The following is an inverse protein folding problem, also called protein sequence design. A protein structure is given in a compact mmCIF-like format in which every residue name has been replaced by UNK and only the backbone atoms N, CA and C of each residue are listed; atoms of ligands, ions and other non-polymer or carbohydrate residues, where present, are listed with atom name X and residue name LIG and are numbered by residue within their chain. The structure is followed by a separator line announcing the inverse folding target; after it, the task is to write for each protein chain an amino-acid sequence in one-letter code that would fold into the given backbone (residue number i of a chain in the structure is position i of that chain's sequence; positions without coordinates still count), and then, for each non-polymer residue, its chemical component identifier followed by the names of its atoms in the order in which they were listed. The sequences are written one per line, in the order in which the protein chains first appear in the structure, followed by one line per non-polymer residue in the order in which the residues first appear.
data_IF_731979426696
#
_entry.id   IF_731979426696
#
_cell.length_a   1.000
_cell.length_b   1.000
_cell.length_c   1.000
_cell.angle_alpha   90.00
_cell.angle_beta   90.00
_cell.angle_gamma   90.00
#
_symmetry.space_group_name_H-M   'P 1'
#
loop_
_entity.id
_entity.type
_entity.pdbx_description
1 polymer ?
#
# COMPACT_ATOMS: atom_id res chain seq x y z
N UNK A 1 2.51 -9.90 -4.77
CA UNK A 1 2.93 -9.06 -4.57
C UNK A 1 2.81 -7.84 -3.93
N UNK A 2 2.10 -7.67 -2.83
CA UNK A 2 1.52 -7.30 -1.60
C UNK A 2 2.08 -8.16 -0.20
N UNK A 3 2.11 -9.77 -0.52
CA UNK A 3 2.36 -10.11 0.65
C UNK A 3 3.70 -9.60 1.22
N UNK A 4 4.75 -9.55 0.15
CA UNK A 4 6.12 -9.33 0.38
C UNK A 4 6.54 -7.59 0.87
N UNK A 5 5.76 -6.55 0.32
CA UNK A 5 5.45 -5.06 0.77
C UNK A 5 4.92 -5.55 2.30
N UNK A 6 3.88 -6.20 2.37
CA UNK A 6 3.41 -6.20 4.00
C UNK A 6 4.26 -6.54 4.82
N UNK A 7 4.86 -7.85 4.31
CA UNK A 7 6.37 -8.39 5.45
C UNK A 7 7.22 -7.69 5.71
N UNK A 8 7.59 -6.40 4.21
CA UNK A 8 8.82 -5.67 4.73
C UNK A 8 7.98 -4.46 5.70
N UNK A 9 6.97 -3.78 5.43
CA UNK A 9 6.37 -2.71 6.73
C UNK A 9 6.42 -3.61 7.68
N UNK A 10 5.99 -4.85 8.09
CA UNK A 10 6.28 -5.21 9.19
C UNK A 10 7.26 -5.55 10.13
N UNK A 11 8.20 -6.06 9.34
CA UNK A 11 9.86 -5.90 9.39
C UNK A 11 10.36 -4.72 9.87
N UNK A 12 10.21 -3.29 9.03
CA UNK A 12 10.86 -2.15 9.25
C UNK A 12 10.18 -1.65 10.70
N UNK A 13 8.55 -2.08 11.23
CA UNK A 13 7.95 -1.91 12.40
C UNK A 13 8.74 -2.44 13.16
N UNK A 14 8.95 -3.71 13.22
CA UNK A 14 9.77 -4.52 14.67
C UNK A 14 11.16 -3.63 14.83
N UNK A 15 12.03 -3.51 13.37
CA UNK A 15 13.19 -2.45 13.56
C UNK A 15 13.06 -1.36 14.35
N UNK A 16 11.93 -0.11 14.20
CA UNK A 16 11.92 0.43 14.93
C UNK A 16 10.92 0.58 16.45
N UNK A 17 10.44 -0.39 16.82
CA UNK A 17 9.71 -0.29 17.87
C UNK A 17 9.34 -1.87 18.45
N UNK A 18 10.58 -2.54 18.18
CA UNK A 18 10.73 -3.75 18.88
C UNK A 18 9.93 -4.69 19.12
N UNK A 19 8.36 -4.52 18.69
CA UNK A 19 6.81 -5.47 18.65
C UNK A 19 6.87 -6.28 19.27
N UNK A 20 6.81 -6.99 20.13
CA UNK A 20 6.52 -8.52 20.59
C UNK A 20 5.37 -9.34 19.59
N UNK A 21 4.18 -7.82 19.17
CA UNK A 21 3.06 -8.89 18.67
C UNK A 21 3.46 -8.77 17.19
N UNK A 22 4.37 -7.68 16.78
CA UNK A 22 4.91 -7.50 15.45
C UNK A 22 6.08 -9.13 14.69
N UNK A 23 6.53 -9.13 15.85
CA UNK A 23 7.14 -10.29 15.65
C UNK A 23 6.70 -11.74 15.46
N UNK A 24 5.63 -11.74 16.35
CA UNK A 24 4.57 -13.04 16.13
C UNK A 24 3.84 -12.84 15.10
N UNK A 25 3.16 -11.91 14.16
CA UNK A 25 2.45 -11.46 13.73
C UNK A 25 3.58 -12.07 12.28
N UNK A 26 5.01 -11.58 12.18
CA UNK A 26 5.75 -12.03 11.24
C UNK A 26 6.02 -13.87 10.90
N UNK A 27 5.72 -13.97 12.56
CA UNK A 27 6.62 -15.67 12.74
C UNK A 27 5.23 -16.44 11.56
N UNK A 28 4.06 -16.23 12.59
CA UNK A 28 2.38 -16.55 11.85
C UNK A 28 1.86 -15.45 10.61
N UNK A 29 3.02 -15.09 9.94
CA UNK A 29 1.76 -14.28 8.70
C UNK A 29 1.08 -15.36 8.05
N UNK A 30 -0.34 -15.00 8.25
CA UNK A 30 -1.20 -16.04 7.38
C UNK A 30 -1.84 -14.46 6.24
N UNK A 31 -2.21 -14.46 5.34
CA UNK A 31 -2.72 -13.94 4.22
C UNK A 31 -3.95 -13.60 4.60
N UNK A 32 -4.82 -14.51 5.27
CA UNK A 32 -6.20 -14.19 5.68
C UNK A 32 -6.58 -13.39 6.52
N UNK A 33 -5.63 -13.25 7.59
CA UNK A 33 -5.96 -12.68 8.91
C UNK A 33 -5.58 -10.76 8.10
N UNK A 34 -5.24 -11.13 7.14
CA UNK A 34 -4.82 -9.26 6.42
C UNK A 34 -5.98 -8.90 5.57
N UNK A 35 -7.19 -7.83 5.85
CA UNK A 35 -7.59 -7.18 4.63
C UNK A 35 -7.13 -6.34 4.19
N UNK A 36 -6.84 -6.48 2.92
CA UNK A 36 -6.05 -5.40 2.21
C UNK A 36 -7.56 -4.09 1.96
N UNK A 37 -7.38 -3.22 2.94
CA UNK A 37 -8.70 -2.52 2.96
C UNK A 37 -7.95 -0.87 1.87
N UNK A 38 -8.61 -0.98 0.79
CA UNK A 38 -8.45 -0.24 -0.38
C UNK A 38 -9.91 1.12 -0.55
N UNK A 39 -9.45 2.33 -0.02
CA UNK A 39 -10.59 3.45 -0.11
C UNK A 39 -10.77 3.46 -1.69
N UNK A 40 -12.20 3.51 -2.17
CA UNK A 40 -12.73 3.66 -3.42
C UNK A 40 -12.38 4.82 -4.16
N UNK A 41 -11.76 5.79 -3.67
CA UNK A 41 -11.31 6.85 -4.22
C UNK A 41 -9.88 6.85 -4.24
N UNK A 42 -8.94 5.42 -3.63
CA UNK A 42 -7.58 5.11 -3.82
C UNK A 42 -7.28 4.70 -5.22
N UNK A 43 -8.38 3.82 -5.27
CA UNK A 43 -8.85 2.87 -6.58
C UNK A 43 -8.63 3.66 -7.76
N UNK A 44 -9.70 4.41 -7.74
CA UNK A 44 -9.73 5.58 -8.61
C UNK A 44 -8.51 6.07 -9.16
N UNK A 45 -7.53 6.65 -7.63
CA UNK A 45 -6.33 7.39 -8.25
C UNK A 45 -5.39 6.50 -8.82
N UNK A 46 -5.16 5.17 -8.11
CA UNK A 46 -4.41 4.62 -9.01
C UNK A 46 -4.35 3.97 -10.27
N UNK A 47 -6.06 4.04 -10.88
CA UNK A 47 -6.01 3.49 -12.10
C UNK A 47 -5.98 5.02 -12.77
N UNK A 48 -6.75 6.38 -12.37
CA UNK A 48 -5.86 8.11 -12.86
C UNK A 48 -4.60 7.50 -12.99
N UNK A 49 -3.33 7.11 -12.42
CA UNK A 49 -1.79 7.39 -12.34
C UNK A 49 -1.55 6.36 -13.08
N UNK A 50 -2.26 5.20 -13.48
CA UNK A 50 -1.75 4.42 -14.40
C UNK A 50 -1.75 4.91 -15.80
N UNK A 51 -3.53 5.43 -15.82
CA UNK A 51 -3.43 6.12 -17.17
C UNK A 51 -2.94 7.43 -17.45
N UNK A 52 -2.00 8.38 -16.47
CA UNK A 52 -1.50 9.38 -16.75
C UNK A 52 -0.07 9.23 -16.60
N UNK A 53 0.66 8.34 -16.52
CA UNK A 53 2.13 7.91 -16.46
C UNK A 53 2.94 8.16 -17.37
N UNK A 54 2.20 8.54 -18.87
CA UNK A 54 2.80 8.91 -19.75
C UNK A 54 3.11 10.18 -19.71
N UNK A 55 2.65 10.95 -18.85
CA UNK A 55 2.92 12.72 -18.54
C UNK A 55 3.97 12.80 -18.14
N UNK A 56 4.46 14.10 -17.89
CA UNK A 56 5.57 14.81 -17.37
C UNK A 56 5.37 14.77 -16.13
N UNK A 57 4.08 14.84 -15.17
CA UNK A 57 3.48 14.50 -13.85
C UNK A 57 2.62 13.88 -13.84
N UNK A 58 2.85 12.06 -13.73
CA UNK A 58 1.61 11.20 -13.42
C UNK A 58 0.88 11.52 -12.43
N UNK A 59 1.32 12.13 -11.40
CA UNK A 59 0.62 12.27 -10.06
C UNK A 59 -0.16 13.36 -10.19
N UNK A 60 -0.25 14.65 -10.71
CA UNK A 60 -0.23 15.86 -10.72
C UNK A 60 -1.77 15.57 -11.58
N UNK A 61 -1.50 14.58 -12.92
CA UNK A 61 -2.28 15.14 -14.02
C UNK A 61 -3.31 13.86 -13.33
N UNK A 62 -2.91 13.15 -12.63
CA UNK A 62 -4.50 12.05 -12.51
C UNK A 62 -5.02 12.77 -10.79
N UNK A 63 -4.44 13.43 -10.23
CA UNK A 63 -4.71 14.45 -9.04
C UNK A 63 -6.23 15.23 -9.69
N UNK A 64 -5.74 15.80 -10.85
CA UNK A 64 -6.53 16.89 -11.35
C UNK A 64 -7.59 16.23 -12.23
N UNK A 65 -7.29 14.91 -12.77
CA UNK A 65 -8.47 14.43 -13.15
C UNK A 65 -9.85 13.75 -12.65
N UNK A 66 -9.03 13.48 -11.44
CA UNK A 66 -10.00 12.37 -10.16
C UNK A 66 -10.87 13.88 -9.64
N UNK A 67 -10.64 14.83 -9.21
CA UNK A 67 -10.65 16.36 -8.53
C UNK A 67 -11.79 16.91 -9.52
N UNK A 68 -11.94 17.07 -10.58
CA UNK A 68 -12.84 17.43 -11.50
C UNK A 68 -13.80 16.87 -11.84
#
# INVERSE_FOLDING_TARGET
KDEKELKAVIEKHITYTDSKKAKDILEKFDKKDFFKVMPRDYEKMLKMLDLCKNEKDPNLAAFLKITQ
#
